data_IF_349429483082
#
_entry.id   IF_349429483082
#
_cell.length_a   1.000
_cell.length_b   1.000
_cell.length_c   1.000
_cell.angle_alpha   90.00
_cell.angle_beta   90.00
_cell.angle_gamma   90.00
#
_symmetry.space_group_name_H-M   'P 1'
#
loop_
_entity.id
_entity.type
_entity.pdbx_description
1 polymer ?
#
# COMPACT_ATOMS: atom_id res chain seq x y z
N UNK A 1 -7.47 -17.22 -6.78
CA UNK A 1 -6.20 -17.63 -6.19
C UNK A 1 -6.73 -18.56 -5.29
N UNK A 2 -6.07 -20.17 -5.51
CA UNK A 2 -6.32 -21.39 -4.42
C UNK A 2 -5.63 -20.93 -3.18
N UNK A 3 -6.04 -21.37 -1.92
CA UNK A 3 -5.52 -20.76 -0.85
C UNK A 3 -4.58 -22.00 -0.13
N UNK A 4 -3.55 -22.76 -1.03
CA UNK A 4 -2.39 -22.89 -1.13
C UNK A 4 -1.15 -22.14 -1.93
N UNK A 5 -1.65 -20.98 -2.15
CA UNK A 5 -0.37 -20.31 -2.69
C UNK A 5 -0.16 -19.25 -1.38
N UNK A 6 -1.20 -19.11 -0.04
CA UNK A 6 -1.37 -18.30 0.92
C UNK A 6 -0.36 -18.59 2.37
N UNK A 7 -0.81 -19.82 1.89
CA UNK A 7 0.14 -20.67 3.05
C UNK A 7 1.71 -20.83 2.87
N UNK A 8 1.99 -21.04 0.85
CA UNK A 8 3.06 -20.97 1.06
C UNK A 8 3.51 -19.24 1.06
N UNK A 9 3.59 -18.28 0.94
CA UNK A 9 3.63 -16.86 1.07
C UNK A 9 3.97 -16.92 2.48
N UNK A 10 2.59 -17.50 3.17
CA UNK A 10 3.15 -17.24 5.00
C UNK A 10 4.66 -18.28 5.36
N UNK A 11 4.57 -19.45 4.63
CA UNK A 11 6.19 -19.91 5.06
C UNK A 11 6.85 -19.58 4.72
N UNK A 12 7.38 -18.57 3.23
CA UNK A 12 8.51 -17.63 2.72
C UNK A 12 8.78 -16.40 3.55
N UNK A 13 7.49 -15.89 4.00
CA UNK A 13 7.97 -14.75 5.14
C UNK A 13 8.93 -14.89 6.13
N UNK A 14 8.43 -16.20 6.79
CA UNK A 14 8.69 -16.96 8.06
C UNK A 14 10.22 -17.21 7.56
N UNK A 15 10.47 -17.95 6.93
CA UNK A 15 11.61 -18.81 6.35
C UNK A 15 12.73 -17.43 5.88
N UNK A 16 12.76 -16.87 4.93
CA UNK A 16 12.98 -15.67 4.37
C UNK A 16 13.78 -14.08 5.01
N UNK A 17 12.42 -14.15 5.52
CA UNK A 17 12.24 -13.04 6.64
C UNK A 17 12.62 -11.64 6.23
N UNK A 18 11.76 -11.22 5.40
CA UNK A 18 11.92 -10.09 4.33
C UNK A 18 11.56 -9.03 5.21
N UNK A 19 12.12 -7.71 4.86
CA UNK A 19 11.83 -6.51 5.60
C UNK A 19 10.72 -6.03 5.24
N UNK A 20 10.16 -5.98 3.96
CA UNK A 20 9.39 -5.25 3.10
C UNK A 20 8.03 -6.11 2.63
N UNK A 21 6.59 -5.90 1.90
CA UNK A 21 5.80 -6.78 1.37
C UNK A 21 5.34 -5.63 0.32
N UNK A 22 5.09 -6.08 -0.75
CA UNK A 22 4.28 -5.54 -1.75
C UNK A 22 2.99 -5.72 -2.26
N UNK A 23 1.83 -5.68 -1.90
CA UNK A 23 0.50 -6.24 -1.89
C UNK A 23 -0.80 -6.12 -1.93
N UNK A 24 -1.76 -6.51 -2.45
CA UNK A 24 -3.36 -5.49 -2.49
C UNK A 24 -3.87 -5.65 -0.80
N UNK A 25 -4.26 -4.55 -0.43
CA UNK A 25 -4.62 -4.49 0.68
C UNK A 25 -5.18 -6.00 1.68
N UNK A 26 -6.65 -6.41 0.77
CA UNK A 26 -7.35 -7.43 0.91
C UNK A 26 -6.84 -9.12 1.05
N UNK A 27 -5.67 -8.99 -0.01
CA UNK A 27 -5.14 -10.35 0.00
C UNK A 27 -4.12 -10.34 1.34
N UNK A 28 -3.32 -9.22 1.70
CA UNK A 28 -2.46 -9.13 2.95
C UNK A 28 -3.39 -9.88 4.04
N UNK A 29 -5.00 -9.06 4.22
CA UNK A 29 -6.11 -10.03 5.47
C UNK A 29 -5.76 -11.16 5.40
N UNK A 30 -5.78 -11.85 4.81
CA UNK A 30 -5.69 -13.40 4.35
C UNK A 30 -4.59 -14.06 4.58
N UNK A 31 -2.98 -13.14 4.33
CA UNK A 31 -2.02 -13.55 4.69
C UNK A 31 -1.42 -13.34 6.01
N UNK A 32 -2.62 -12.64 6.71
CA UNK A 32 -2.17 -12.08 8.56
C UNK A 32 -2.80 -13.26 8.99
N UNK A 33 -4.06 -13.64 8.40
CA UNK A 33 -4.97 -15.16 8.95
C UNK A 33 -3.60 -16.27 8.78
N UNK A 34 -3.00 -16.58 7.82
CA UNK A 34 -2.49 -17.67 8.04
C UNK A 34 -0.92 -17.33 8.61
N UNK A 35 -0.53 -16.48 8.18
CA UNK A 35 0.72 -15.70 9.59
C UNK A 35 0.45 -16.21 11.10
N UNK A 36 -0.60 -15.77 11.49
CA UNK A 36 -1.33 -15.98 12.77
C UNK A 36 -1.12 -17.27 12.99
N UNK A 37 -1.81 -18.62 12.13
CA UNK A 37 -2.37 -19.86 12.40
C UNK A 37 -0.82 -20.65 12.53
N UNK A 38 0.13 -19.98 11.43
CA UNK A 38 1.30 -20.66 11.80
C UNK A 38 2.44 -19.80 12.87
N UNK A 39 1.75 -18.92 13.45
CA UNK A 39 2.84 -18.49 14.23
C UNK A 39 2.90 -18.22 15.75
N UNK A 40 1.43 -18.55 15.90
CA UNK A 40 0.25 -19.21 17.39
C UNK A 40 -0.23 -18.02 17.32
N UNK A 41 -0.87 -17.04 16.81
CA UNK A 41 -2.01 -16.36 16.84
C UNK A 41 -1.68 -14.94 16.79
N UNK A 42 -0.25 -14.67 16.47
CA UNK A 42 0.38 -13.78 16.30
C UNK A 42 1.30 -13.34 15.24
N UNK A 43 1.03 -12.29 14.08
CA UNK A 43 1.82 -12.20 13.01
C UNK A 43 2.31 -11.48 13.54
N UNK A 44 2.17 -9.87 14.53
CA UNK A 44 2.96 -8.88 14.74
C UNK A 44 4.68 -9.31 14.94
N UNK A 45 5.08 -10.65 15.23
CA UNK A 45 6.59 -11.43 15.28
C UNK A 45 6.79 -11.22 14.12
N UNK A 46 6.56 -11.32 12.99
CA UNK A 46 7.05 -11.55 11.98
C UNK A 46 8.05 -10.53 11.23
N UNK A 47 9.15 -10.66 10.38
CA UNK A 47 10.33 -10.10 10.00
C UNK A 47 9.48 -8.35 9.52
N UNK A 48 8.56 -8.51 8.99
CA UNK A 48 8.08 -7.15 7.89
C UNK A 48 7.96 -6.04 9.05
N UNK A 49 8.42 -4.72 8.34
CA UNK A 49 8.57 -3.72 8.78
C UNK A 49 7.81 -2.23 8.10
N UNK A 50 7.57 -2.84 6.80
CA UNK A 50 6.80 -2.04 5.78
C UNK A 50 5.98 -2.94 5.04
N UNK A 51 4.91 -2.38 4.78
CA UNK A 51 3.77 -2.85 3.75
C UNK A 51 3.45 -1.65 2.69
N UNK A 52 3.50 -1.78 1.30
CA UNK A 52 3.32 -1.11 -0.01
C UNK A 52 2.31 -2.16 -0.46
N UNK A 53 0.80 -0.67 -0.34
CA UNK A 53 -0.34 -1.25 -0.71
C UNK A 53 -0.71 -0.52 -2.05
N UNK A 54 -1.53 -1.35 -2.86
CA UNK A 54 -2.42 -0.62 -4.23
C UNK A 54 -3.65 -1.54 -5.05
N UNK A 55 -2.86 -1.19 -6.19
CA UNK A 55 -4.28 -1.66 -7.09
C UNK A 55 -5.48 -1.99 -6.93
N UNK A 56 -6.34 -1.26 -5.62
CA UNK A 56 -7.88 -1.27 -5.03
C UNK A 56 -7.86 -0.40 -4.28
N UNK A 57 -8.89 0.23 -4.03
CA UNK A 57 -9.21 0.98 -3.07
C UNK A 57 -9.24 0.82 -1.70
N UNK A 58 -8.85 1.40 -0.22
CA UNK A 58 -8.97 0.70 0.79
C UNK A 58 -9.59 1.54 1.87
N UNK A 59 -9.57 1.62 3.02
CA UNK A 59 -10.27 2.54 3.94
C UNK A 59 -8.59 2.85 4.96
N UNK A 60 -8.70 3.81 5.71
CA UNK A 60 -7.98 4.16 6.81
C UNK A 60 -8.56 3.31 8.01
N UNK A 61 -9.66 2.23 8.00
CA UNK A 61 -9.81 1.12 8.88
C UNK A 61 -9.23 0.40 9.00
N UNK A 62 -9.10 -0.05 7.12
CA UNK A 62 -8.18 -1.05 6.61
C UNK A 62 -6.21 -1.01 7.27
N UNK A 63 -6.26 0.32 6.90
CA UNK A 63 -4.86 0.21 7.18
C UNK A 63 -4.58 -0.12 8.75
N UNK A 64 -4.98 0.50 9.54
CA UNK A 64 -5.09 0.38 10.88
C UNK A 64 -4.83 -1.24 11.58
N UNK A 65 -6.24 -1.70 10.63
CA UNK A 65 -6.09 -3.14 11.15
C UNK A 65 -4.59 -3.66 10.54
N UNK A 66 -4.32 -3.22 9.54
CA UNK A 66 -3.55 -4.17 9.16
C UNK A 66 -1.52 -3.68 9.98
N UNK A 67 -1.54 -2.89 10.10
CA UNK A 67 -0.70 -2.11 10.79
C UNK A 67 -0.96 -2.46 11.98
N UNK A 68 -1.66 -2.93 13.01
CA UNK A 68 -1.77 -3.16 14.11
C UNK A 68 -1.64 -4.84 14.38
N UNK A 69 -2.04 -5.58 13.26
CA UNK A 69 -2.26 -7.27 13.30
C UNK A 69 -0.84 -7.46 12.84
N UNK A 70 0.39 -6.65 11.87
CA UNK A 70 1.60 -6.68 11.88
C UNK A 70 2.43 -6.29 12.49
N UNK A 71 1.87 -5.04 13.46
CA UNK A 71 3.30 -4.17 13.61
C UNK A 71 3.87 -3.70 12.37
N UNK A 72 3.64 -2.98 11.02
CA UNK A 72 4.31 -2.31 10.28
C UNK A 72 3.79 -0.95 9.95
N UNK A 73 4.63 -0.14 8.94
CA UNK A 73 4.13 0.98 8.44
C UNK A 73 3.42 0.79 7.16
N UNK A 74 2.09 0.52 6.89
CA UNK A 74 1.47 0.65 5.59
C UNK A 74 1.56 1.92 4.78
N UNK A 75 1.83 1.73 3.37
CA UNK A 75 1.80 2.87 2.61
C UNK A 75 1.07 2.70 1.28
N UNK A 76 0.63 3.57 0.68
CA UNK A 76 -0.39 3.67 -0.19
C UNK A 76 0.34 4.23 -1.90
N UNK A 77 -0.06 2.84 -2.71
CA UNK A 77 0.98 2.92 -4.02
C UNK A 77 -0.33 3.33 -5.11
N UNK A 78 -0.27 4.34 -5.87
CA UNK A 78 -1.05 4.67 -7.15
C UNK A 78 -0.82 4.22 -8.43
N UNK A 79 -1.45 3.66 -9.03
CA UNK A 79 -1.03 3.36 -10.73
C UNK A 79 -1.92 2.80 -11.50
N UNK A 80 -1.83 2.81 -12.46
CA UNK A 80 -3.04 2.23 -13.40
C UNK A 80 -1.98 1.99 -14.95
N UNK A 81 -2.24 1.10 -15.84
CA UNK A 81 -1.49 0.30 -16.68
C UNK A 81 -1.64 1.21 -18.11
N UNK A 82 -2.41 2.34 -18.16
CA UNK A 82 -2.57 3.20 -19.21
C UNK A 82 -1.88 4.07 -19.15
N UNK A 83 -1.56 4.29 -18.17
CA UNK A 83 -0.37 5.58 -18.00
C UNK A 83 1.21 5.13 -17.48
N UNK A 84 0.98 4.26 -16.50
CA UNK A 84 2.37 3.03 -16.47
C UNK A 84 2.07 1.59 -16.08
N UNK A 85 1.26 1.96 -14.91
CA UNK A 85 1.52 0.83 -14.04
C UNK A 85 1.83 1.36 -12.42
N UNK A 86 2.53 0.62 -11.46
CA UNK A 86 2.02 1.25 -9.99
C UNK A 86 3.37 2.24 -10.43
N UNK A 87 3.20 3.10 -9.15
CA UNK A 87 4.36 4.24 -8.76
C UNK A 87 4.13 5.40 -10.06
N UNK A 88 2.95 5.71 -10.52
CA UNK A 88 2.53 6.91 -10.52
C UNK A 88 2.02 7.80 -9.40
N UNK A 89 1.82 7.64 -8.04
CA UNK A 89 2.07 8.21 -6.84
C UNK A 89 1.91 7.11 -5.84
N UNK A 90 2.66 7.84 -4.83
CA UNK A 90 3.27 6.92 -3.70
C UNK A 90 3.07 7.99 -2.30
N UNK A 91 2.94 7.00 -1.32
CA UNK A 91 2.81 8.01 0.07
C UNK A 91 4.13 7.95 0.39
N UNK A 92 4.90 8.69 1.02
CA UNK A 92 6.41 9.07 1.83
C UNK A 92 5.93 8.57 3.33
N UNK A 93 6.94 7.49 3.96
CA UNK A 93 6.85 7.13 4.99
C UNK A 93 6.76 8.21 6.43
N UNK A 94 7.40 9.29 5.81
CA UNK A 94 8.01 10.02 6.81
C UNK A 94 6.09 10.84 7.00
N UNK A 95 4.99 11.01 6.07
CA UNK A 95 3.80 11.53 6.25
C UNK A 95 2.54 10.89 6.47
N UNK A 96 2.93 10.15 4.97
CA UNK A 96 2.11 9.05 5.75
C UNK A 96 0.00 10.06 5.06
N UNK A 97 0.01 11.13 4.45
CA UNK A 97 -0.74 11.77 4.18
C UNK A 97 -1.43 11.46 2.65
N UNK A 98 -1.20 10.76 2.05
CA UNK A 98 -2.01 10.25 1.04
C UNK A 98 -0.72 10.36 -0.08
N UNK A 99 -0.91 9.81 -1.22
CA UNK A 99 0.40 9.68 -2.52
C UNK A 99 0.74 10.42 -2.90
N UNK A 100 1.72 11.13 -2.91
CA UNK A 100 2.35 12.07 -3.81
C UNK A 100 2.87 11.70 -4.66
N UNK A 101 2.44 12.45 -6.19
CA UNK A 101 1.96 12.37 -7.65
C UNK A 101 3.50 12.99 -7.53
N UNK A 102 3.85 11.94 -9.04
CA UNK A 102 5.18 11.78 -9.38
C UNK A 102 4.90 13.05 -10.48
N UNK A 103 4.87 14.58 -10.56
CA UNK A 103 4.40 15.51 -11.35
C UNK A 103 5.34 15.80 -12.05
N UNK A 104 6.67 15.51 -12.09
CA UNK A 104 7.93 15.44 -13.34
C UNK A 104 7.46 14.28 -14.42
N UNK A 105 6.61 13.71 -14.05
CA UNK A 105 6.68 12.29 -15.08
C UNK A 105 5.43 12.62 -15.86
N UNK A 106 4.14 12.67 -14.29
CA UNK A 106 2.95 12.98 -14.96
C UNK A 106 1.64 13.97 -14.26
N UNK A 107 1.81 14.67 -15.09
CA UNK A 107 0.85 16.23 -14.62
C UNK A 107 -0.50 15.62 -14.26
N UNK A 108 -0.93 15.88 -13.62
CA UNK A 108 -2.28 15.98 -12.88
C UNK A 108 -3.39 16.67 -12.96
N UNK A 109 -4.70 16.31 -13.43
CA UNK A 109 -5.46 17.16 -13.77
C UNK A 109 -6.98 16.78 -13.23
N UNK A 110 -8.01 17.44 -12.62
CA UNK A 110 -9.39 17.26 -11.64
C UNK A 110 -10.20 18.29 -12.69
N UNK A 111 -10.76 16.89 -13.08
CA UNK A 111 -12.36 17.70 -13.99
C UNK A 111 -13.57 17.71 -13.67
N UNK A 112 -14.12 18.36 -13.53
CA UNK A 112 -15.85 17.56 -13.59
C UNK A 112 -16.25 16.86 -14.50
N UNK A 113 -16.96 15.52 -13.95
CA UNK A 113 -16.99 14.20 -14.96
C UNK A 113 -18.49 15.01 -15.82
N UNK A 114 -18.86 15.96 -15.70
CA UNK A 114 -19.97 16.15 -16.41
C UNK A 114 -20.28 17.09 -17.62
N UNK A 115 -19.33 18.17 -17.15
CA UNK A 115 -18.65 18.99 -18.60
C UNK A 115 -16.82 19.01 -18.38
N UNK A 116 -16.44 18.52 -18.15
CA UNK A 116 -14.78 18.50 -18.32
C UNK A 116 -14.15 19.46 -18.08
N UNK A 117 -15.14 20.54 -17.06
CA UNK A 117 -14.33 21.34 -16.74
C UNK A 117 -13.68 21.46 -15.60
N UNK A 118 -12.20 22.16 -15.65
CA UNK A 118 -10.93 21.90 -14.63
C UNK A 118 -11.52 23.01 -13.14
N UNK A 119 -11.33 21.56 -12.24
CA UNK A 119 -11.30 22.46 -11.00
C UNK A 119 -10.11 22.54 -10.33
N UNK A 120 -10.04 23.92 -9.48
CA UNK A 120 -9.35 24.25 -8.95
C UNK A 120 -8.75 23.40 -8.06
N UNK A 121 -6.96 22.54 -8.21
CA UNK A 121 -6.51 21.74 -7.11
C UNK A 121 -6.35 22.47 -5.96
N UNK A 122 -6.65 22.06 -4.66
CA UNK A 122 -6.20 22.31 -3.71
C UNK A 122 -4.40 21.82 -3.64
N UNK A 123 -3.71 22.72 -3.44
CA UNK A 123 -1.96 22.39 -3.43
C UNK A 123 -1.86 21.47 -2.03
N UNK A 124 -1.69 20.37 -1.94
CA UNK A 124 -1.22 19.95 -0.98
C UNK A 124 0.50 18.63 -1.26
N UNK A 125 1.02 18.42 -0.35
CA UNK A 125 2.61 17.85 -0.41
C UNK A 125 3.11 17.41 -1.55
N UNK A 126 4.71 18.33 -1.61
CA UNK A 126 6.15 17.73 -1.49
C UNK A 126 6.46 16.94 -0.98
N UNK A 127 6.88 15.75 -0.60
CA UNK A 127 8.29 15.11 -0.01
C UNK A 127 8.96 15.55 -0.81
N UNK A 128 9.85 15.66 -1.83
CA UNK A 128 10.87 16.24 -2.35
C UNK A 128 11.02 18.07 -1.78
N UNK A 129 10.88 18.14 -1.04
CA UNK A 129 11.74 19.15 -0.26
C UNK A 129 13.57 18.84 -0.20
N UNK A 130 14.52 19.63 -0.89
CA UNK A 130 15.60 19.75 -0.73
C UNK A 130 16.24 19.45 0.09
N UNK A 131 16.68 19.09 0.56
CA UNK A 131 17.47 19.56 2.13
C UNK A 131 19.04 19.97 1.24
#
# INVERSE_FOLDING_TARGET
>A
MSGGQTEKQAQLIRDFKPDMIMVMPSYCLNLIEELERQMGGDASACSLRVGVFGAEPWTQAMRHEIEKRLGITALDIYGLSEVMGPGVAMECLETADGPTIWEDHFYPEIVNPNDGTRLMTASRANCCSPR
#
